data_IF_477317002369
#
_entry.id   IF_477317002369
#
_cell.length_a   1.000
_cell.length_b   1.000
_cell.length_c   1.000
_cell.angle_alpha   90.00
_cell.angle_beta   90.00
_cell.angle_gamma   90.00
#
_symmetry.space_group_name_H-M   'P 1'
#
loop_
_entity.id
_entity.type
_entity.pdbx_description
1 polymer ?
#
# COMPACT_ATOMS: atom_id res chain seq x y z
N UNK A 1 -4.50 -5.16 -19.22
CA UNK A 1 -4.48 -3.99 -19.88
C UNK A 1 -5.82 -4.41 -21.12
N UNK A 2 -6.54 -5.42 -21.48
CA UNK A 2 -7.84 -5.05 -22.34
C UNK A 2 -8.97 -4.83 -21.34
N UNK A 3 -9.05 -4.48 -20.20
CA UNK A 3 -10.39 -4.43 -19.49
C UNK A 3 -10.43 -2.78 -18.84
N UNK A 4 -11.45 -2.15 -18.90
CA UNK A 4 -11.27 -0.70 -18.22
C UNK A 4 -10.82 -1.01 -16.77
N UNK A 5 -10.97 0.32 -15.55
CA UNK A 5 -10.89 0.11 -14.39
C UNK A 5 -11.87 -0.68 -13.73
N UNK A 6 -13.34 -0.26 -14.05
CA UNK A 6 -14.29 -0.98 -13.60
C UNK A 6 -14.34 -2.65 -14.05
N UNK A 7 -13.99 -3.01 -15.20
CA UNK A 7 -13.78 -4.51 -15.64
C UNK A 7 -12.19 -5.11 -14.83
N UNK A 8 -11.44 -4.50 -14.87
CA UNK A 8 -10.32 -4.80 -13.30
C UNK A 8 -10.44 -4.98 -12.06
N UNK A 9 -11.38 -3.99 -11.30
CA UNK A 9 -11.98 -4.20 -10.36
C UNK A 9 -12.75 -5.13 -10.13
N UNK A 10 -14.00 -5.58 -11.01
CA UNK A 10 -15.27 -6.85 -10.81
C UNK A 10 -14.73 -8.24 -10.62
N UNK A 11 -12.93 -7.97 -11.78
CA UNK A 11 -12.52 -9.81 -11.88
C UNK A 11 -12.62 -10.27 -10.50
N UNK A 12 -12.28 -9.86 -9.39
CA UNK A 12 -11.57 -10.92 -8.03
C UNK A 12 -13.88 -11.05 -7.99
N UNK A 13 -14.21 -10.25 -7.34
CA UNK A 13 -15.66 -10.59 -7.26
C UNK A 13 -16.09 -12.05 -8.46
N UNK A 14 -16.04 -12.14 -9.98
CA UNK A 14 -16.39 -12.71 -10.63
C UNK A 14 -15.69 -13.95 -10.64
N UNK A 15 -14.72 -13.64 -10.14
CA UNK A 15 -14.19 -15.20 -10.17
C UNK A 15 -14.37 -15.88 -8.53
N UNK A 16 -15.12 -15.59 -7.65
CA UNK A 16 -16.09 -15.79 -6.46
C UNK A 16 -17.52 -15.99 -7.01
N UNK A 17 -18.05 -15.58 -8.43
CA UNK A 17 -19.15 -16.60 -8.96
C UNK A 17 -20.27 -15.02 -8.53
N UNK A 18 -19.84 -14.42 -8.30
CA UNK A 18 -20.81 -13.18 -7.69
C UNK A 18 -21.29 -12.44 -9.13
N UNK A 19 -22.85 -12.27 -9.24
CA UNK A 19 -23.90 -12.21 -10.33
C UNK A 19 -22.55 -10.48 -10.75
N UNK A 20 -22.66 -10.62 -12.06
CA UNK A 20 -22.02 -9.23 -12.68
C UNK A 20 -22.47 -7.93 -11.93
N UNK A 21 -24.16 -7.85 -12.42
CA UNK A 21 -25.13 -6.63 -11.76
C UNK A 21 -24.71 -5.98 -10.35
N UNK A 22 -24.29 -7.28 -9.34
CA UNK A 22 -23.97 -7.28 -8.43
C UNK A 22 -22.58 -6.93 -7.47
N UNK A 23 -21.37 -7.24 -8.55
CA UNK A 23 -20.28 -7.55 -8.70
C UNK A 23 -19.85 -5.77 -9.38
N UNK A 24 -20.64 -5.43 -10.26
CA UNK A 24 -20.90 -3.87 -10.91
C UNK A 24 -21.14 -3.03 -9.57
N UNK A 25 -21.86 -3.44 -9.11
CA UNK A 25 -22.54 -2.03 -8.21
C UNK A 25 -21.56 -2.03 -6.87
N UNK A 26 -21.18 -3.04 -6.31
CA UNK A 26 -20.15 -3.04 -5.23
C UNK A 26 -18.88 -2.71 -5.78
N UNK A 27 -18.34 -2.81 -6.79
CA UNK A 27 -16.98 -1.72 -7.63
C UNK A 27 -17.33 -0.37 -8.05
N UNK A 28 -18.09 0.07 -7.97
CA UNK A 28 -18.58 1.31 -8.29
C UNK A 28 -18.56 1.91 -6.94
N UNK A 29 -19.55 1.48 -6.19
CA UNK A 29 -19.32 2.10 -4.43
C UNK A 29 -18.23 2.04 -4.05
N UNK A 30 -17.56 1.18 -4.27
CA UNK A 30 -15.78 1.40 -3.66
C UNK A 30 -15.01 2.41 -4.38
N UNK A 31 -15.02 2.39 -5.54
CA UNK A 31 -14.91 3.37 -6.65
C UNK A 31 -15.03 5.11 -6.05
N UNK A 32 -16.62 5.47 -6.11
CA UNK A 32 -16.93 6.18 -5.35
C UNK A 32 -16.60 6.92 -3.78
N UNK A 33 -16.11 5.65 -3.34
CA UNK A 33 -15.83 5.89 -1.67
C UNK A 33 -14.63 6.70 -1.94
N UNK A 34 -13.67 6.43 -2.81
CA UNK A 34 -12.36 6.30 -2.61
C UNK A 34 -11.99 7.81 -3.84
N UNK A 35 -13.06 8.62 -4.23
CA UNK A 35 -12.61 9.20 -5.31
C UNK A 35 -12.54 8.87 -6.68
N UNK A 36 -12.63 7.28 -6.88
CA UNK A 36 -11.98 7.19 -8.39
C UNK A 36 -13.37 6.90 -9.00
N UNK A 37 -14.52 7.26 -9.28
CA UNK A 37 -15.69 7.29 -10.02
C UNK A 37 -15.55 7.50 -11.28
N UNK A 38 -14.87 8.23 -11.40
CA UNK A 38 -14.84 9.29 -12.88
C UNK A 38 -14.33 8.48 -13.79
N UNK A 39 -12.90 7.74 -13.04
CA UNK A 39 -11.93 6.92 -13.86
C UNK A 39 -12.81 5.26 -14.90
N UNK A 40 -13.52 4.82 -13.95
CA UNK A 40 -14.28 3.79 -13.86
C UNK A 40 -14.38 3.27 -15.56
N UNK A 41 -14.67 3.97 -16.04
CA UNK A 41 -14.89 3.46 -17.63
C UNK A 41 -13.41 3.69 -18.86
N UNK A 42 -12.35 4.13 -17.92
CA UNK A 42 -11.04 4.30 -18.57
C UNK A 42 -10.77 3.25 -18.76
N UNK A 43 -9.24 3.11 -19.65
CA UNK A 43 -8.71 1.96 -19.64
C UNK A 43 -7.37 2.29 -18.59
N UNK A 44 -6.48 1.04 -18.01
CA UNK A 44 -4.93 1.25 -17.37
C UNK A 44 -3.92 2.17 -18.10
N UNK A 45 -3.85 2.44 -19.65
CA UNK A 45 -3.30 3.05 -20.15
C UNK A 45 -3.26 4.50 -20.15
N UNK A 46 -4.78 4.92 -19.76
CA UNK A 46 -4.94 6.45 -19.74
C UNK A 46 -4.71 6.73 -18.52
N UNK A 47 -3.82 5.99 -16.99
CA UNK A 47 -4.29 6.39 -16.13
C UNK A 47 -2.66 6.75 -15.68
N UNK A 48 -2.66 7.70 -14.58
CA UNK A 48 -0.93 7.65 -14.11
C UNK A 48 -0.95 7.01 -13.40
N UNK A 49 0.51 6.51 -12.48
CA UNK A 49 1.20 5.31 -12.11
C UNK A 49 0.53 5.39 -10.70
N UNK A 50 0.25 6.66 -9.96
CA UNK A 50 -0.21 6.83 -8.70
C UNK A 50 -2.09 6.42 -8.60
N UNK A 51 -2.60 6.32 -9.72
CA UNK A 51 -3.46 6.04 -10.20
C UNK A 51 -4.12 4.38 -10.54
N UNK A 52 -3.28 3.69 -11.42
CA UNK A 52 -3.04 2.41 -11.41
C UNK A 52 -2.85 2.05 -10.10
N UNK A 53 -1.96 2.30 -9.14
CA UNK A 53 -1.79 2.01 -7.78
C UNK A 53 -2.99 1.41 -7.22
N UNK A 54 -3.71 2.75 -6.74
CA UNK A 54 -4.98 3.00 -6.36
C UNK A 54 -6.39 1.49 -6.75
N UNK A 55 -6.25 1.68 -7.84
CA UNK A 55 -6.96 0.67 -8.62
C UNK A 55 -6.16 -0.94 -8.36
N UNK A 56 -5.32 -1.30 -8.48
CA UNK A 56 -5.09 -2.68 -8.24
C UNK A 56 -4.78 -2.45 -6.44
N UNK A 57 -4.55 -1.83 -5.93
CA UNK A 57 -5.35 -1.87 -4.14
C UNK A 57 -6.49 -2.42 -3.97
N UNK A 58 -7.37 -1.49 -4.80
CA UNK A 58 -8.76 -1.71 -4.22
C UNK A 58 -9.25 -2.90 -4.88
N UNK A 59 -8.93 -3.61 -6.18
CA UNK A 59 -9.19 -4.77 -6.75
C UNK A 59 -8.48 -5.92 -5.92
N UNK A 60 -7.23 -5.76 -4.95
CA UNK A 60 -6.76 -6.35 -4.10
C UNK A 60 -8.09 -6.62 -3.09
N UNK A 61 -8.51 -5.88 -2.51
CA UNK A 61 -9.60 -5.73 -1.31
C UNK A 61 -10.75 -6.33 -1.54
N UNK A 62 -11.21 -6.85 -2.92
CA UNK A 62 -12.39 -7.55 -3.55
C UNK A 62 -11.99 -8.86 -3.22
N UNK A 63 -10.81 -9.20 -3.39
CA UNK A 63 -10.50 -10.72 -2.72
C UNK A 63 -10.91 -10.84 -1.44
N UNK A 64 -11.17 -10.02 -0.64
CA UNK A 64 -11.55 -10.29 1.09
C UNK A 64 -10.47 -11.19 1.56
N UNK A 65 -9.36 -10.80 1.85
CA UNK A 65 -8.16 -11.19 2.64
C UNK A 65 -8.19 -10.36 3.66
N UNK A 66 -8.15 -10.75 4.91
CA UNK A 66 -7.84 -9.80 5.60
C UNK A 66 -6.37 -9.42 5.73
N UNK A 67 -5.37 -9.99 5.19
CA UNK A 67 -3.77 -9.30 5.19
C UNK A 67 -3.58 -9.46 3.96
N UNK A 68 -2.90 -8.35 3.42
CA UNK A 68 -2.27 -7.81 2.36
C UNK A 68 -0.86 -7.61 2.56
N UNK A 69 -0.45 -8.16 0.88
CA UNK A 69 1.23 -8.14 0.87
C UNK A 69 1.61 -7.29 -0.61
N UNK A 70 2.10 -6.16 0.08
CA UNK A 70 2.69 -5.26 -0.85
C UNK A 70 4.17 -5.02 -0.86
N UNK A 71 4.58 -6.24 -2.10
CA UNK A 71 6.25 -6.04 -2.57
C UNK A 71 6.52 -5.24 -3.11
N UNK A 72 7.42 -3.91 -2.57
CA UNK A 72 7.99 -3.13 -3.20
C UNK A 72 6.43 -2.14 -4.31
N UNK A 73 5.28 -1.96 -3.04
CA UNK A 73 4.09 -1.60 -4.49
C UNK A 73 4.30 0.11 -4.73
N UNK A 74 5.11 0.98 -4.25
CA UNK A 74 5.12 2.35 -4.06
C UNK A 74 6.63 2.38 -4.76
N UNK A 75 7.76 1.83 -5.11
CA UNK A 75 8.70 2.17 -5.98
C UNK A 75 8.85 2.62 -7.12
N UNK A 76 7.70 2.63 -7.96
CA UNK A 76 7.92 3.21 -9.25
C UNK A 76 7.54 4.31 -9.73
N UNK A 77 7.23 5.05 -8.76
CA UNK A 77 6.56 5.97 -8.63
C UNK A 77 7.59 7.49 -8.18
N UNK A 78 6.71 8.34 -8.90
CA UNK A 78 8.31 9.86 -8.54
C UNK A 78 7.96 10.07 -7.20
N UNK A 79 8.31 11.17 -6.88
CA UNK A 79 8.33 11.68 -4.81
C UNK A 79 7.19 12.05 -4.54
N UNK A 80 6.47 12.82 -5.59
CA UNK A 80 5.22 14.10 -5.08
C UNK A 80 3.96 12.84 -5.57
N UNK A 81 4.07 12.20 -6.40
CA UNK A 81 2.97 10.91 -6.43
C UNK A 81 3.31 9.82 -5.34
N UNK A 82 4.50 9.69 -4.94
CA UNK A 82 4.59 8.87 -3.75
C UNK A 82 3.80 9.38 -2.69
N UNK A 83 3.99 10.52 -2.24
CA UNK A 83 3.76 10.99 -1.01
C UNK A 83 1.80 11.05 -0.84
N UNK A 84 1.66 11.55 -2.22
CA UNK A 84 0.30 11.73 -2.37
C UNK A 84 -0.69 9.90 -2.26
N UNK A 85 0.15 8.73 -2.62
CA UNK A 85 0.09 7.61 -3.00
C UNK A 85 -0.25 7.23 -1.28
N UNK A 86 1.03 7.65 -0.51
CA UNK A 86 1.16 7.43 1.31
C UNK A 86 -0.23 7.98 2.11
N UNK A 87 -0.57 9.20 1.76
CA UNK A 87 -1.44 9.77 2.25
C UNK A 87 -3.11 9.00 1.80
N UNK A 88 -3.13 8.97 0.96
CA UNK A 88 -4.42 7.89 0.30
C UNK A 88 -4.32 6.69 0.61
N UNK A 89 -3.02 5.57 1.08
CA UNK A 89 -3.32 4.07 1.30
C UNK A 89 -3.52 4.43 2.92
N UNK A 90 -2.76 5.24 3.59
CA UNK A 90 -2.99 5.16 5.03
C UNK A 90 -4.73 5.53 5.44
N UNK A 91 -4.64 6.23 5.02
CA UNK A 91 -6.35 6.88 4.72
C UNK A 91 -7.39 5.40 4.82
N UNK A 92 -7.10 4.87 3.67
CA UNK A 92 -7.83 3.46 2.72
C UNK A 92 -7.07 2.34 3.77
N UNK A 93 -6.14 2.23 4.44
CA UNK A 93 -6.03 0.65 4.97
C UNK A 93 -6.52 1.40 6.57
N UNK A 94 -6.90 2.35 7.12
CA UNK A 94 -7.79 2.66 8.22
C UNK A 94 -8.89 2.55 8.16
N UNK A 95 -9.75 2.91 6.89
CA UNK A 95 -11.32 2.73 6.72
C UNK A 95 -11.79 1.87 6.27
N UNK A 96 -10.63 0.97 5.49
CA UNK A 96 -10.86 -0.70 5.16
C UNK A 96 -10.62 -1.35 6.29
N UNK A 97 -10.09 -1.49 7.57
CA UNK A 97 -9.40 -2.20 8.84
C UNK A 97 -8.41 -3.30 7.75
N UNK A 98 -7.56 -2.78 7.26
CA UNK A 98 -6.60 -3.64 6.94
C UNK A 98 -5.56 -3.86 7.34
N UNK A 99 -4.86 -5.36 8.05
CA UNK A 99 -3.76 -5.10 8.24
C UNK A 99 -2.89 -5.67 6.87
N UNK A 100 -1.49 -5.23 7.10
CA UNK A 100 -0.78 -5.25 5.39
C UNK A 100 0.41 -5.66 6.24
N UNK A 101 1.08 -6.12 5.16
CA UNK A 101 3.13 -6.53 5.01
C UNK A 101 3.63 -6.08 3.69
N UNK A 102 4.20 -5.30 4.00
CA UNK A 102 5.40 -3.92 2.80
C UNK A 102 6.51 -4.60 2.93
N UNK A 103 6.67 -5.10 1.92
CA UNK A 103 8.15 -5.43 1.67
C UNK A 103 9.16 -4.25 0.73
N UNK A 104 9.93 -3.25 1.61
CA UNK A 104 10.58 -2.44 0.77
C UNK A 104 12.01 -1.75 0.68
N UNK A 105 12.62 -1.50 -0.15
CA UNK A 105 14.43 -1.41 0.41
C UNK A 105 14.25 0.26 1.17
N UNK A 106 12.83 0.92 0.68
CA UNK A 106 13.00 2.33 1.50
C UNK A 106 13.01 2.41 2.80
N UNK A 107 13.83 3.09 3.71
CA UNK A 107 13.86 3.31 5.14
C UNK A 107 12.57 4.06 5.29
N UNK A 108 12.20 5.49 4.34
CA UNK A 108 11.41 6.23 4.84
C UNK A 108 10.06 5.56 4.46
N UNK A 109 10.25 4.83 3.34
CA UNK A 109 8.53 4.03 3.30
C UNK A 109 8.10 3.07 4.31
N UNK A 110 9.30 2.54 5.04
CA UNK A 110 8.74 1.19 6.12
C UNK A 110 8.63 2.33 7.51
N UNK A 111 8.94 3.64 7.93
CA UNK A 111 8.82 5.08 8.78
C UNK A 111 7.30 4.70 8.65
N UNK A 112 6.93 5.65 7.49
CA UNK A 112 5.84 6.11 7.20
C UNK A 112 4.40 5.27 7.11
N UNK A 113 4.71 4.00 6.48
CA UNK A 113 3.69 3.03 6.41
C UNK A 113 3.62 1.92 7.78
N UNK A 114 4.01 1.67 8.66
CA UNK A 114 4.31 0.96 9.06
C UNK A 114 3.97 1.19 10.46
N UNK A 115 3.64 -0.09 11.41
CA UNK A 115 3.34 0.07 13.03
C UNK A 115 4.45 -0.47 13.38
N UNK A 116 5.14 -1.35 12.71
CA UNK A 116 6.58 -2.18 12.96
C UNK A 116 7.65 -2.70 11.97
N UNK A 117 8.50 -2.47 12.02
CA UNK A 117 9.77 -2.91 10.88
C UNK A 117 10.88 -4.02 11.17
N UNK A 118 10.52 -5.05 10.57
CA UNK A 118 11.46 -6.05 10.59
C UNK A 118 12.64 -5.73 9.94
N UNK A 119 13.92 -5.74 10.21
CA UNK A 119 14.94 -5.68 9.19
C UNK A 119 15.87 -7.13 8.90
N UNK A 120 15.71 -7.61 7.72
CA UNK A 120 16.17 -8.91 6.77
C UNK A 120 17.67 -8.30 6.77
N UNK A 121 18.68 -9.19 7.16
CA UNK A 121 19.66 -9.75 6.39
C UNK A 121 19.64 -10.13 5.32
N UNK A 122 20.76 -10.13 4.24
CA UNK A 122 20.41 -10.43 2.45
C UNK A 122 21.26 -11.80 2.40
N UNK A 123 21.96 -12.10 3.73
CA UNK A 123 22.46 -13.74 3.61
C UNK A 123 22.77 -14.31 4.25
N UNK A 124 22.18 -14.89 4.77
CA UNK A 124 21.42 -16.12 4.66
C UNK A 124 19.78 -14.81 4.93
N UNK A 125 18.94 -15.15 4.37
CA UNK A 125 17.62 -14.22 4.86
C UNK A 125 16.94 -13.83 6.19
N UNK A 126 17.55 -13.45 7.31
CA UNK A 126 17.60 -13.86 8.43
C UNK A 126 16.84 -12.18 9.47
N UNK A 127 15.37 -12.15 10.02
CA UNK A 127 15.42 -11.18 10.45
C UNK A 127 16.34 -11.00 11.94
N UNK A 128 16.94 -9.65 11.48
CA UNK A 128 18.40 -9.40 12.40
C UNK A 128 17.36 -8.10 13.54
N UNK A 129 16.71 -7.67 13.11
CA UNK A 129 16.14 -6.76 14.25
C UNK A 129 14.35 -6.74 13.91
N UNK A 130 13.71 -6.56 14.89
CA UNK A 130 12.29 -6.42 15.02
C UNK A 130 12.31 -4.85 16.16
N UNK A 131 11.61 -3.80 15.28
CA UNK A 131 11.58 -2.63 16.03
C UNK A 131 10.00 -1.94 15.72
N UNK A 132 9.44 -1.97 17.04
CA UNK A 132 7.51 -1.77 17.14
C UNK A 132 8.05 0.34 16.77
N UNK A 133 7.66 0.82 16.13
CA UNK A 133 7.13 2.11 16.24
C UNK A 133 6.52 2.57 17.51
N UNK A 134 6.68 3.13 18.25
CA UNK A 134 6.41 4.07 18.85
C UNK A 134 6.39 5.83 19.22
N UNK A 135 5.25 6.47 18.54
CA UNK A 135 5.16 7.54 18.26
C UNK A 135 4.89 8.24 19.76
N UNK A 136 5.44 9.41 20.20
CA UNK A 136 5.27 9.95 21.69
C UNK A 136 4.59 11.52 20.78
N UNK A 137 3.42 11.48 21.53
CA UNK A 137 2.65 12.87 20.49
C UNK A 137 3.26 14.26 21.27
N UNK A 138 4.59 13.96 22.32
CA UNK A 138 4.52 15.06 23.06
C UNK A 138 5.85 15.53 22.46
N UNK A 139 6.62 14.90 21.17
CA UNK A 139 7.81 14.95 20.86
C UNK A 139 7.61 14.77 19.51
N UNK A 140 8.67 16.21 18.71
CA UNK A 140 8.56 16.37 17.10
C UNK A 140 8.56 15.04 16.68
N UNK A 141 7.67 14.72 15.52
CA UNK A 141 7.53 13.27 14.85
C UNK A 141 8.54 13.34 13.60
N UNK A 142 9.34 14.75 13.09
CA UNK A 142 10.17 14.56 12.46
C UNK A 142 12.01 14.14 12.99
N UNK A 143 12.18 14.48 14.29
CA UNK A 143 13.16 14.22 14.92
C UNK A 143 12.88 12.97 15.62
N UNK A 144 11.58 12.10 15.84
CA UNK A 144 11.44 10.65 16.10
C UNK A 144 12.39 10.20 14.77
N UNK A 145 11.40 10.09 14.14
CA UNK A 145 11.63 9.74 12.63
C UNK A 145 12.97 9.57 11.83
N UNK A 146 13.55 10.57 12.55
CA UNK A 146 15.53 10.54 12.10
C UNK A 146 16.34 9.57 13.14
N UNK A 147 15.78 9.70 14.77
CA UNK A 147 16.22 8.58 15.42
C UNK A 147 15.94 7.28 14.65
N UNK A 148 14.61 6.97 14.30
CA UNK A 148 14.57 5.64 13.89
C UNK A 148 15.19 5.21 13.01
N UNK A 149 15.31 6.52 11.84
CA UNK A 149 16.32 6.27 10.49
C UNK A 149 17.90 6.10 10.97
N UNK A 150 18.28 6.25 11.92
CA UNK A 150 19.67 6.46 12.33
C UNK A 150 19.76 5.06 12.70
N UNK A 151 18.75 4.49 13.90
CA UNK A 151 18.89 3.41 14.49
C UNK A 151 18.67 2.17 13.15
N UNK A 152 17.99 2.28 12.05
CA UNK A 152 17.91 1.12 11.51
C UNK A 152 19.20 1.30 10.15
N UNK A 153 19.90 2.38 9.83
CA UNK A 153 21.17 2.40 9.36
C UNK A 153 22.20 2.03 10.14
N UNK A 154 22.34 1.93 11.64
CA UNK A 154 23.35 1.29 12.25
C UNK A 154 23.22 -0.07 12.15
N UNK A 155 21.72 -0.99 12.36
CA UNK A 155 21.90 -2.12 12.09
C UNK A 155 22.04 -2.77 10.92
N UNK A 156 21.70 -1.98 10.07
CA UNK A 156 22.08 -2.61 8.23
C UNK A 156 24.02 -2.28 7.99
N UNK A 157 24.03 -1.82 8.86
CA UNK A 157 25.97 -1.34 8.46
C UNK A 157 26.78 -2.73 9.60
N UNK A 158 26.31 -2.90 10.28
CA UNK A 158 26.98 -4.38 11.55
C UNK A 158 26.45 -5.45 10.12
N UNK A 159 25.96 -5.49 9.59
CA UNK A 159 25.85 -7.04 9.05
C UNK A 159 25.94 -6.84 7.68
N UNK A 160 26.93 -5.56 7.15
CA UNK A 160 27.30 -5.67 5.76
C UNK A 160 29.09 -5.59 6.10
#
# INVERSE_FOLDING_TARGET
EHKTVLGNIILPLQLKKIPKEEATSTALKLLDEFKLGSIANLYPNALSGGMRQRVALLRTYLLGHSVFLLDEAFSALDELTRQDLYHWYLDSKERLGLTTLVITHSIEEALTLSDRIYILNHNPGEIIADLPLKWDPATDRDWQQLQYKKRIIELLSEFH
#
